data_IF_739682973850
#
_entry.id   IF_739682973850
#
_cell.length_a   1.000
_cell.length_b   1.000
_cell.length_c   1.000
_cell.angle_alpha   90.00
_cell.angle_beta   90.00
_cell.angle_gamma   90.00
#
_symmetry.space_group_name_H-M   'P 1'
#
loop_
_entity.id
_entity.type
_entity.pdbx_description
1 polymer ?
#
# COMPACT_ATOMS: atom_id res chain seq x y z
N UNK A 1 -4.11 -5.59 -5.81
CA UNK A 1 -2.79 -5.92 -5.36
C UNK A 1 -3.35 -5.62 -3.61
N UNK A 2 -4.15 -4.45 -3.11
CA UNK A 2 -5.07 -5.09 -1.70
C UNK A 2 -5.30 -6.34 -1.54
N UNK A 3 -6.43 -6.69 -2.27
CA UNK A 3 -7.02 -8.02 -2.16
C UNK A 3 -6.44 -9.34 -2.09
N UNK A 4 -4.93 -9.40 -2.37
CA UNK A 4 -3.78 -9.93 -1.99
C UNK A 4 -3.07 -9.81 -0.69
N UNK A 5 -2.87 -8.47 -0.90
CA UNK A 5 -2.22 -8.72 1.02
C UNK A 5 -3.54 -8.76 1.96
N UNK A 6 -4.65 -7.78 1.94
CA UNK A 6 -5.65 -8.48 2.86
C UNK A 6 -5.78 -10.17 3.37
N UNK A 7 -5.89 -10.67 2.07
CA UNK A 7 -5.60 -12.56 2.27
C UNK A 7 -4.04 -13.22 3.05
N UNK A 8 -2.99 -12.25 2.59
CA UNK A 8 -1.91 -12.90 3.30
C UNK A 8 -1.78 -12.22 4.75
N UNK A 9 -2.71 -11.29 4.90
CA UNK A 9 -2.90 -11.07 6.81
C UNK A 9 -3.94 -11.19 7.25
N UNK A 10 -5.23 -12.17 6.45
CA UNK A 10 -5.74 -13.12 7.07
C UNK A 10 -7.02 -12.16 7.34
N UNK A 11 -7.18 -11.04 6.96
CA UNK A 11 -8.34 -10.03 7.27
C UNK A 11 -9.44 -10.93 7.04
N UNK A 12 -10.33 -10.50 7.70
CA UNK A 12 -11.82 -11.38 7.82
C UNK A 12 -12.55 -10.99 6.89
N UNK A 13 -13.37 -11.95 5.93
CA UNK A 13 -13.78 -11.75 4.63
C UNK A 13 -15.06 -10.70 4.72
N UNK A 14 -16.23 -10.35 5.68
CA UNK A 14 -16.85 -9.04 6.02
C UNK A 14 -15.53 -7.49 5.71
N UNK A 15 -14.72 -7.83 6.35
CA UNK A 15 -14.32 -6.51 6.54
C UNK A 15 -13.35 -6.03 4.68
N UNK A 16 -13.11 -7.50 4.07
CA UNK A 16 -12.85 -7.04 2.66
C UNK A 16 -14.02 -6.91 1.63
N UNK A 17 -15.02 -7.60 1.90
CA UNK A 17 -16.25 -7.31 1.53
C UNK A 17 -16.38 -5.42 1.44
N UNK A 18 -16.75 -4.97 2.89
CA UNK A 18 -16.75 -3.64 3.05
C UNK A 18 -15.81 -2.66 2.71
N UNK A 19 -13.99 -2.81 2.39
CA UNK A 19 -13.55 -2.13 1.98
C UNK A 19 -13.74 -2.63 0.42
N UNK A 20 -14.10 -3.12 -0.51
CA UNK A 20 -14.47 -3.55 -2.08
C UNK A 20 -15.89 -2.28 -1.98
N UNK A 21 -16.51 -2.58 -1.21
CA UNK A 21 -17.90 -1.86 -1.38
C UNK A 21 -17.18 -0.08 -1.44
N UNK A 22 -16.67 0.02 -0.16
CA UNK A 22 -16.19 1.07 0.17
C UNK A 22 -15.15 2.06 -0.86
N UNK A 23 -14.17 1.28 -1.55
CA UNK A 23 -13.79 1.79 -2.63
C UNK A 23 -14.52 1.92 -3.59
N UNK A 24 -15.41 0.63 -4.05
CA UNK A 24 -15.97 0.61 -5.49
C UNK A 24 -16.88 1.54 -6.30
N UNK A 25 -17.44 2.93 -5.50
CA UNK A 25 -18.10 3.75 -5.39
C UNK A 25 -17.66 5.20 -4.98
N UNK A 26 -15.83 4.63 -4.87
CA UNK A 26 -15.32 5.69 -5.01
C UNK A 26 -15.30 7.28 -6.07
N UNK A 27 -15.50 8.40 -5.69
CA UNK A 27 -15.95 9.21 -6.90
C UNK A 27 -15.16 10.53 -6.73
N UNK A 28 -14.13 11.40 -7.22
CA UNK A 28 -13.24 12.35 -6.84
C UNK A 28 -13.87 13.84 -8.03
N UNK A 29 -14.16 14.59 -7.81
CA UNK A 29 -13.62 15.91 -8.32
C UNK A 29 -12.90 17.03 -7.63
N UNK A 30 -12.75 17.87 -8.87
CA UNK A 30 -11.72 18.72 -7.79
C UNK A 30 -12.40 20.07 -8.07
N UNK A 31 -12.09 20.78 -7.12
CA UNK A 31 -12.63 22.13 -6.96
C UNK A 31 -11.79 23.32 -7.12
N UNK A 32 -11.45 24.60 -8.15
CA UNK A 32 -10.88 25.57 -8.33
C UNK A 32 -11.44 26.80 -8.49
N UNK A 33 -10.63 28.10 -7.82
CA UNK A 33 -12.22 29.53 -8.04
C UNK A 33 -12.82 29.30 -9.52
N UNK A 34 -12.12 28.84 -10.72
CA UNK A 34 -12.66 29.07 -11.56
C UNK A 34 -13.56 28.10 -11.94
N UNK A 35 -13.93 27.12 -11.84
CA UNK A 35 -14.62 26.14 -12.24
C UNK A 35 -14.44 24.88 -10.84
N UNK A 36 -15.36 23.75 -11.15
CA UNK A 36 -15.26 22.25 -10.86
C UNK A 36 -15.43 21.37 -11.76
N UNK A 37 -14.85 20.69 -11.68
CA UNK A 37 -14.60 19.22 -12.73
C UNK A 37 -15.80 18.44 -12.49
N UNK A 38 -16.76 17.35 -13.65
CA UNK A 38 -16.87 16.57 -13.55
C UNK A 38 -16.84 15.10 -12.04
N UNK A 39 -17.49 14.78 -12.00
CA UNK A 39 -17.18 13.03 -10.97
C UNK A 39 -16.76 12.34 -11.98
N UNK A 40 -15.40 12.02 -11.40
CA UNK A 40 -14.72 10.93 -12.37
C UNK A 40 -14.74 9.49 -11.33
N UNK A 41 -14.72 9.01 -11.33
CA UNK A 41 -14.69 7.70 -11.12
C UNK A 41 -13.41 7.15 -10.98
N UNK A 42 -12.91 6.22 -9.33
CA UNK A 42 -11.07 5.95 -9.16
C UNK A 42 -11.84 4.40 -9.59
N UNK A 43 -11.01 3.75 -10.43
CA UNK A 43 -11.19 2.47 -11.05
C UNK A 43 -10.35 1.62 -10.03
N UNK A 44 -9.36 2.27 -9.94
CA UNK A 44 -7.82 1.56 -9.63
C UNK A 44 -7.03 2.07 -8.37
N UNK A 45 -6.39 0.89 -7.33
CA UNK A 45 -5.61 2.21 -6.31
C UNK A 45 -6.94 2.47 -5.23
N UNK A 46 -5.84 3.25 -4.49
CA UNK A 46 -6.64 3.88 -3.28
C UNK A 46 -6.41 5.26 -3.17
N UNK A 47 -7.80 6.02 -2.61
CA UNK A 47 -7.66 7.58 -2.51
C UNK A 47 -6.29 8.20 -1.45
N UNK A 48 -5.86 8.99 -2.65
CA UNK A 48 -4.78 9.22 -1.79
C UNK A 48 -5.64 10.86 -0.77
N UNK A 49 -5.35 10.77 0.55
CA UNK A 49 -5.76 11.30 1.28
C UNK A 49 -7.07 10.75 2.14
N UNK A 50 -7.43 9.55 1.74
CA UNK A 50 -8.08 9.20 2.88
C UNK A 50 -7.93 8.26 3.87
N UNK A 51 -7.77 8.01 4.86
CA UNK A 51 -7.50 7.32 6.26
C UNK A 51 -7.47 6.20 6.29
N UNK A 52 -8.20 5.23 5.30
CA UNK A 52 -7.85 3.82 5.57
C UNK A 52 -6.65 4.05 4.12
N UNK A 53 -6.00 4.60 3.57
CA UNK A 53 -5.22 4.19 2.63
C UNK A 53 -4.19 4.25 2.74
N UNK A 54 -3.55 5.07 3.77
CA UNK A 54 -1.84 4.62 4.22
C UNK A 54 -2.06 3.34 4.85
N UNK A 55 -2.88 2.83 5.49
CA UNK A 55 -2.75 0.90 5.93
C UNK A 55 -2.77 0.24 4.95
N UNK A 56 -3.75 0.36 4.46
CA UNK A 56 -3.80 -0.49 2.98
C UNK A 56 -2.72 -0.34 2.25
N UNK A 57 -1.74 0.46 1.87
CA UNK A 57 -1.19 0.81 1.20
C UNK A 57 0.62 0.17 2.14
N UNK A 58 0.78 0.69 3.12
CA UNK A 58 1.75 -0.24 3.78
C UNK A 58 1.72 -1.86 3.91
N UNK A 59 0.26 -2.35 4.07
CA UNK A 59 0.13 -3.58 4.10
C UNK A 59 0.46 -3.74 2.48
N UNK A 60 0.11 -3.50 1.34
CA UNK A 60 0.23 -4.09 -0.11
C UNK A 60 1.85 -4.25 -0.07
N UNK A 61 2.63 -2.88 0.41
CA UNK A 61 4.10 -3.03 0.51
C UNK A 61 5.01 -3.77 1.00
N UNK A 62 4.11 -4.15 1.98
CA UNK A 62 5.06 -5.38 2.72
C UNK A 62 4.98 -6.70 1.90
N UNK A 63 3.69 -6.84 1.55
CA UNK A 63 3.97 -8.16 0.67
C UNK A 63 5.16 -7.92 -0.24
N UNK A 64 4.76 -6.94 -0.66
CA UNK A 64 6.10 -6.67 -1.93
C UNK A 64 7.70 -7.33 -1.91
N UNK A 65 8.11 -6.45 -0.70
CA UNK A 65 8.68 -6.36 0.57
C UNK A 65 9.44 -7.58 1.09
N UNK A 66 8.48 -8.60 1.67
CA UNK A 66 8.56 -10.01 1.45
C UNK A 66 8.97 -10.76 1.06
N UNK A 67 8.34 -10.83 -0.24
CA UNK A 67 8.65 -11.00 -1.67
C UNK A 67 10.16 -11.08 -2.06
N UNK A 68 10.68 -9.57 -1.71
CA UNK A 68 11.87 -9.03 -2.50
C UNK A 68 12.86 -9.53 -2.01
N UNK A 69 12.86 -9.44 -0.49
CA UNK A 69 14.29 -9.99 0.70
C UNK A 69 14.91 -10.91 0.37
N UNK A 70 13.90 -12.12 -0.28
CA UNK A 70 14.39 -13.35 -1.14
C UNK A 70 15.99 -12.70 -2.10
N UNK A 71 15.65 -11.71 -2.55
CA UNK A 71 16.41 -11.33 -4.11
C UNK A 71 17.49 -10.23 -3.11
N UNK A 72 17.26 -9.88 -2.22
CA UNK A 72 18.77 -8.97 -1.30
C UNK A 72 19.51 -10.32 -0.06
N UNK A 73 20.44 -9.99 -0.34
CA UNK A 73 21.32 -11.31 0.71
C UNK A 73 21.57 -10.14 1.83
N UNK A 74 21.63 -11.25 3.16
CA UNK A 74 21.94 -10.03 3.98
C UNK A 74 23.18 -8.94 4.31
N UNK A 75 23.13 -7.92 5.04
CA UNK A 75 24.15 -6.82 4.53
C UNK A 75 25.04 -6.96 5.98
N UNK A 76 26.34 -7.51 5.89
CA UNK A 76 26.74 -8.11 7.11
C UNK A 76 27.80 -6.55 7.49
N UNK A 77 27.99 -5.93 8.74
CA UNK A 77 28.42 -4.71 9.08
C UNK A 77 29.54 -5.46 9.65
N UNK A 78 29.90 -6.41 9.76
CA UNK A 78 30.87 -7.23 10.85
C UNK A 78 30.15 -7.17 12.40
N UNK A 79 31.38 -7.40 13.02
CA UNK A 79 31.04 -7.68 14.78
C UNK A 79 29.77 -8.25 15.03
N UNK A 80 29.80 -9.20 14.19
CA UNK A 80 27.63 -9.89 14.49
C UNK A 80 26.57 -9.13 14.58
N UNK A 81 26.93 -7.96 13.91
CA UNK A 81 25.81 -7.47 14.01
C UNK A 81 25.00 -7.66 12.35
N UNK A 82 23.94 -8.22 11.78
CA UNK A 82 23.32 -8.17 10.85
C UNK A 82 21.87 -6.77 10.58
N UNK A 83 21.85 -6.61 9.75
CA UNK A 83 20.79 -5.73 9.70
C UNK A 83 20.10 -6.13 8.47
N UNK A 84 18.69 -6.05 8.16
CA UNK A 84 17.84 -6.36 7.26
C UNK A 84 18.60 -5.43 5.96
N UNK A 85 18.38 -6.03 4.65
CA UNK A 85 19.11 -5.61 3.86
C UNK A 85 18.04 -4.84 2.89
N UNK A 86 16.97 -4.79 2.99
CA UNK A 86 15.95 -3.80 2.84
C UNK A 86 15.24 -3.02 3.66
N UNK A 87 15.75 -1.14 3.60
CA UNK A 87 14.93 -0.76 4.23
C UNK A 87 14.04 -0.03 4.03
N UNK A 88 12.64 -0.34 4.07
CA UNK A 88 11.84 0.24 3.10
C UNK A 88 10.86 1.29 4.85
N UNK A 89 10.53 2.58 3.35
CA UNK A 89 10.18 3.82 4.37
C UNK A 89 8.63 4.09 2.72
N UNK A 90 7.32 3.67 3.33
CA UNK A 90 6.47 3.85 2.44
C UNK A 90 6.69 2.97 1.26
N UNK A 91 6.77 4.25 -0.24
CA UNK A 91 6.80 3.79 -1.59
C UNK A 91 8.30 4.13 -1.69
N UNK A 92 9.55 4.13 -0.93
CA UNK A 92 10.72 3.53 -1.17
C UNK A 92 11.58 2.85 -0.39
N UNK A 93 12.34 2.03 -0.99
CA UNK A 93 13.13 0.64 -0.40
C UNK A 93 14.33 0.89 -0.35
N UNK A 94 15.33 1.40 0.47
CA UNK A 94 16.64 1.52 0.53
C UNK A 94 17.79 0.23 0.40
N UNK A 95 18.27 -0.39 -0.71
CA UNK A 95 19.01 -1.96 -0.64
C UNK A 95 20.69 -1.23 0.30
N UNK A 96 20.85 -2.11 1.02
CA UNK A 96 22.06 -2.06 1.74
C UNK A 96 23.43 -2.90 1.45
#
# INVERSE_FOLDING_TARGET
>A
MIQLALRVYHIPEDLQVMLDDYFGGFRMRFSTSGYTTNWINLEVGIAMGCTISPILFVMAMEVILKAAESSAGPANLGGGCSIPPLKPVMDYTTII
#
